data_IF_086030082920
#
_entry.id   IF_086030082920
#
_cell.length_a   1.000
_cell.length_b   1.000
_cell.length_c   1.000
_cell.angle_alpha   90.00
_cell.angle_beta   90.00
_cell.angle_gamma   90.00
#
_symmetry.space_group_name_H-M   'P 1'
#
loop_
_entity.id
_entity.type
_entity.pdbx_description
1 polymer ?
#
# COMPACT_ATOMS: atom_id res chain seq x y z
N UNK A 1 13.87 24.65 20.01
CA UNK A 1 12.70 24.75 19.32
C UNK A 1 11.74 23.27 20.52
N UNK A 2 10.78 23.77 20.86
CA UNK A 2 9.99 22.60 21.66
C UNK A 2 9.67 21.35 20.58
N UNK A 3 10.31 20.12 21.39
CA UNK A 3 9.63 19.05 20.81
C UNK A 3 8.43 18.50 20.92
N UNK A 4 7.47 18.66 19.75
CA UNK A 4 6.19 18.68 19.93
C UNK A 4 5.73 17.24 20.56
N UNK A 5 4.51 17.11 21.64
CA UNK A 5 4.01 15.82 22.39
C UNK A 5 3.92 14.53 21.46
N UNK A 6 4.08 13.49 21.85
CA UNK A 6 4.15 12.24 20.71
C UNK A 6 3.06 11.74 21.26
N UNK A 7 2.23 11.05 20.54
CA UNK A 7 1.09 10.42 20.36
C UNK A 7 1.35 8.64 20.23
N UNK A 8 1.24 7.91 21.43
CA UNK A 8 1.54 6.44 20.84
C UNK A 8 -0.06 5.54 19.67
N UNK A 9 0.88 5.46 19.01
CA UNK A 9 -0.44 4.25 17.71
C UNK A 9 0.12 3.06 17.86
N UNK A 10 -0.82 2.26 17.66
CA UNK A 10 -0.92 0.67 17.33
C UNK A 10 -0.87 0.64 15.81
N UNK A 11 -0.37 -0.45 15.58
CA UNK A 11 -0.80 -1.16 14.31
C UNK A 11 0.07 -2.62 14.06
N UNK A 12 -0.73 -3.37 13.13
CA UNK A 12 -0.49 -4.30 12.90
C UNK A 12 -0.97 -5.63 11.77
N UNK A 13 -0.44 -6.17 11.01
CA UNK A 13 -0.24 -7.30 10.08
C UNK A 13 -1.99 -7.30 10.15
N UNK A 14 -2.37 -7.53 8.94
CA UNK A 14 -4.02 -8.16 8.78
C UNK A 14 -4.66 -9.23 9.39
N UNK A 15 -3.58 -9.78 9.96
CA UNK A 15 -3.91 -11.10 10.50
C UNK A 15 -3.31 -11.35 12.40
N UNK A 16 -2.86 -9.86 12.32
CA UNK A 16 -2.08 -9.73 14.03
C UNK A 16 -1.14 -10.62 14.16
N UNK A 17 -0.02 -11.62 12.99
CA UNK A 17 0.59 -11.97 13.70
C UNK A 17 2.14 -11.13 13.79
N UNK A 18 1.99 -10.07 13.57
CA UNK A 18 3.16 -9.05 14.09
C UNK A 18 2.20 -7.74 14.73
N UNK A 19 2.79 -7.11 15.83
CA UNK A 19 2.02 -5.78 16.19
C UNK A 19 3.09 -4.78 16.73
N UNK A 20 2.75 -4.16 16.64
CA UNK A 20 3.76 -3.05 17.30
C UNK A 20 3.08 -1.50 17.69
N UNK A 21 4.32 -0.73 18.25
CA UNK A 21 3.66 0.67 18.78
C UNK A 21 4.47 1.78 17.54
N UNK A 22 3.98 2.83 17.57
CA UNK A 22 5.02 4.01 17.23
C UNK A 22 4.57 5.28 17.98
N UNK A 23 5.49 6.00 18.70
CA UNK A 23 5.25 7.28 18.97
C UNK A 23 6.11 8.29 18.41
N UNK A 24 4.80 8.99 17.75
CA UNK A 24 5.65 10.32 16.58
C UNK A 24 4.34 10.95 17.32
N UNK A 25 4.42 12.63 16.57
CA UNK A 25 3.87 13.40 16.65
C UNK A 25 1.99 13.16 15.99
N UNK A 26 1.35 13.93 16.44
CA UNK A 26 -0.05 13.79 15.81
C UNK A 26 -0.16 13.43 14.09
N UNK A 27 -0.46 12.40 13.50
CA UNK A 27 -0.59 11.84 12.53
C UNK A 27 -1.57 12.63 11.50
N UNK A 28 -1.08 14.11 11.04
CA UNK A 28 -2.11 15.11 10.33
C UNK A 28 -1.41 14.36 8.86
N UNK A 29 -0.14 13.96 8.67
CA UNK A 29 -0.10 14.05 7.03
C UNK A 29 1.20 12.53 6.64
N UNK A 30 0.45 12.29 5.50
CA UNK A 30 1.43 11.01 4.87
C UNK A 30 2.49 11.42 4.27
N UNK A 31 2.75 9.94 3.50
CA UNK A 31 3.48 10.18 2.33
C UNK A 31 3.57 9.09 1.08
N UNK A 32 3.28 9.91 0.08
CA UNK A 32 2.95 8.76 -1.29
C UNK A 32 4.07 8.73 -2.10
N UNK A 33 4.16 7.77 -2.82
CA UNK A 33 5.15 7.73 -3.85
C UNK A 33 5.11 6.90 -4.71
N UNK A 34 5.19 7.30 -6.76
CA UNK A 34 4.53 6.60 -8.02
C UNK A 34 6.06 5.75 -8.06
N UNK A 35 6.81 5.77 -7.73
CA UNK A 35 7.67 4.41 -8.27
C UNK A 35 7.08 3.09 -8.25
N UNK A 36 7.69 1.94 -9.10
CA UNK A 36 7.11 1.07 -9.29
C UNK A 36 6.20 -0.13 -8.26
N UNK A 37 6.83 -0.02 -7.21
CA UNK A 37 6.58 -0.91 -5.97
C UNK A 37 5.53 -0.19 -4.97
N UNK A 38 6.13 1.45 -4.96
CA UNK A 38 5.12 1.94 -4.20
C UNK A 38 3.70 2.35 -4.68
N UNK A 39 3.69 2.23 -6.08
CA UNK A 39 2.59 2.45 -6.75
C UNK A 39 1.68 1.13 -6.87
N UNK A 40 1.96 0.02 -7.09
CA UNK A 40 1.79 -1.19 -7.13
C UNK A 40 1.01 -2.32 -5.56
N UNK A 41 1.70 -1.37 -4.64
CA UNK A 41 1.51 -1.46 -3.33
C UNK A 41 0.57 -0.71 -2.76
N UNK A 42 -0.17 0.66 -3.14
CA UNK A 42 -0.78 2.10 -2.71
C UNK A 42 -0.11 2.30 -1.29
N UNK A 43 1.11 2.15 -1.07
CA UNK A 43 1.96 2.16 -0.01
C UNK A 43 1.38 4.17 0.72
N UNK A 44 1.05 4.45 1.73
CA UNK A 44 0.95 5.47 2.71
C UNK A 44 1.99 5.51 3.70
N UNK A 45 3.04 6.13 3.32
CA UNK A 45 4.23 6.37 4.65
C UNK A 45 4.25 7.46 5.41
N UNK A 46 4.75 7.01 6.64
CA UNK A 46 5.42 7.52 7.71
C UNK A 46 6.70 7.07 8.06
N UNK A 47 7.73 8.14 7.92
CA UNK A 47 9.14 8.24 8.81
C UNK A 47 9.58 8.27 9.77
N UNK A 48 9.28 6.97 10.77
CA UNK A 48 9.83 7.65 12.51
C UNK A 48 11.12 7.73 12.26
N UNK A 49 11.63 7.76 13.46
CA UNK A 49 13.15 7.76 14.26
C UNK A 49 12.84 6.17 14.85
N UNK A 50 14.08 5.60 14.14
CA UNK A 50 13.73 3.75 14.62
C UNK A 50 13.54 3.80 16.00
N UNK A 51 14.14 4.65 17.20
CA UNK A 51 13.80 4.82 18.49
C UNK A 51 12.02 5.25 18.81
N UNK A 52 11.50 5.08 18.28
CA UNK A 52 9.81 5.41 17.75
C UNK A 52 9.11 4.58 17.70
N UNK A 53 9.68 3.44 17.13
CA UNK A 53 9.01 2.14 17.11
C UNK A 53 9.48 1.00 17.53
N UNK A 54 8.73 -0.16 18.42
CA UNK A 54 8.77 -0.33 19.11
C UNK A 54 7.87 -2.03 18.95
N UNK A 55 8.74 -2.88 18.34
CA UNK A 55 7.55 -3.98 18.46
C UNK A 55 7.06 -4.75 19.62
N UNK A 56 5.91 -4.93 19.03
CA UNK A 56 4.88 -5.74 20.36
C UNK A 56 4.66 -7.26 20.40
N UNK A 57 4.93 -7.75 19.17
CA UNK A 57 4.56 -8.81 18.96
C UNK A 57 4.99 -9.08 17.68
N UNK A 58 5.56 -10.81 17.65
CA UNK A 58 6.73 -11.33 16.46
C UNK A 58 7.85 -10.37 16.32
N UNK A 59 8.44 -10.19 15.17
CA UNK A 59 9.85 -9.99 15.24
C UNK A 59 9.84 -9.99 13.63
N UNK A 60 10.85 -8.50 13.53
CA UNK A 60 10.98 -7.80 12.29
C UNK A 60 11.37 -8.60 10.83
N UNK A 61 12.53 -9.87 11.58
CA UNK A 61 13.36 -10.36 10.63
C UNK A 61 12.85 -11.71 10.19
N UNK A 62 12.41 -12.35 11.06
CA UNK A 62 11.79 -13.72 11.53
C UNK A 62 10.24 -13.87 10.98
N UNK A 63 9.43 -12.89 11.80
CA UNK A 63 7.99 -13.30 11.37
C UNK A 63 7.21 -12.15 9.94
N UNK A 64 8.39 -11.21 9.77
CA UNK A 64 8.33 -10.45 8.41
C UNK A 64 9.08 -10.85 7.27
N UNK A 65 8.59 -10.86 6.40
CA UNK A 65 9.45 -11.24 5.02
C UNK A 65 10.49 -10.18 4.16
N UNK A 66 11.14 -10.00 4.03
CA UNK A 66 11.72 -8.89 2.89
C UNK A 66 11.79 -9.01 1.70
N UNK A 67 11.72 -7.85 0.93
CA UNK A 67 11.57 -7.60 -0.52
C UNK A 67 12.59 -6.85 -0.98
N UNK A 68 13.74 -7.26 -1.58
CA UNK A 68 14.78 -6.82 -1.61
C UNK A 68 14.32 -6.22 -3.53
N UNK A 69 14.54 -5.24 -3.99
CA UNK A 69 14.99 -5.25 -6.11
C UNK A 69 15.91 -4.32 -6.30
N UNK A 70 16.13 -3.77 -6.95
CA UNK A 70 17.42 -3.09 -7.55
C UNK A 70 18.51 -3.14 -7.01
N UNK A 71 19.09 -1.85 -6.51
CA UNK A 71 20.17 -1.68 -5.97
C UNK A 71 20.02 -2.38 -4.28
N UNK A 72 19.06 -2.75 -3.86
CA UNK A 72 18.64 -3.51 -2.43
C UNK A 72 18.62 -2.13 -1.81
N UNK A 73 18.79 -1.38 -1.99
CA UNK A 73 18.74 -0.34 0.06
C UNK A 73 17.94 -0.23 0.37
N UNK A 74 16.57 -0.48 0.29
CA UNK A 74 15.44 -0.48 1.15
C UNK A 74 15.05 -1.86 1.00
N UNK A 75 14.63 -2.97 2.00
CA UNK A 75 14.04 -4.49 2.35
C UNK A 75 12.32 -3.58 2.49
N UNK A 76 11.23 -3.80 1.62
CA UNK A 76 9.83 -4.26 1.86
C UNK A 76 9.85 -4.50 2.95
N UNK A 77 9.31 -4.84 3.73
CA UNK A 77 8.98 -5.70 5.12
C UNK A 77 7.33 -5.74 4.83
N UNK A 78 6.81 -7.20 4.85
CA UNK A 78 5.91 -7.83 4.47
C UNK A 78 4.95 -8.95 5.21
N UNK A 79 3.85 -8.85 5.84
CA UNK A 79 3.34 -10.14 6.63
C UNK A 79 3.30 -11.46 5.10
N UNK A 80 4.60 -12.43 5.68
CA UNK A 80 4.29 -13.79 4.85
C UNK A 80 2.60 -14.63 4.64
N UNK A 81 1.87 -14.45 5.99
CA UNK A 81 0.96 -15.15 5.85
C UNK A 81 -0.31 -13.96 5.30
N UNK A 82 -0.50 -13.04 5.35
CA UNK A 82 -1.33 -12.22 5.21
C UNK A 82 -1.06 -11.34 4.02
N UNK A 83 -0.20 -11.37 3.40
CA UNK A 83 0.57 -10.49 2.73
C UNK A 83 0.71 -8.66 3.13
N UNK A 84 0.27 -8.00 4.00
CA UNK A 84 0.40 -6.99 4.38
C UNK A 84 1.43 -6.66 4.47
N UNK A 85 2.00 -5.31 3.65
CA UNK A 85 3.68 -4.65 3.75
C UNK A 85 3.08 -3.66 4.99
N UNK A 86 3.90 -4.02 5.84
CA UNK A 86 4.22 -3.39 7.21
C UNK A 86 4.84 -2.25 7.20
N UNK A 87 6.00 -2.28 6.56
CA UNK A 87 7.49 -0.77 6.69
C UNK A 87 8.43 -1.63 5.93
N UNK A 88 9.22 -0.56 5.11
CA UNK A 88 10.41 -0.22 4.98
C UNK A 88 11.49 -0.51 5.51
N UNK A 89 12.46 -0.80 5.58
CA UNK A 89 13.71 -0.48 6.36
C UNK A 89 15.23 -0.65 5.65
N UNK A 90 16.24 1.09 5.77
CA UNK A 90 16.85 1.18 5.07
C UNK A 90 18.17 -0.30 5.20
N UNK A 91 18.93 -0.79 3.97
CA UNK A 91 19.91 -1.80 4.14
C UNK A 91 21.17 -0.99 4.37
N UNK A 92 22.16 -1.93 5.48
CA UNK A 92 23.28 -1.19 6.17
C UNK A 92 24.25 -0.63 5.02
N UNK A 93 24.10 -1.16 3.97
CA UNK A 93 25.41 -0.84 2.66
C UNK A 93 24.60 0.09 1.47
N UNK A 94 23.45 0.58 2.35
CA UNK A 94 22.34 1.79 1.46
C UNK A 94 23.36 3.31 1.35
N UNK A 95 23.90 3.74 0.41
CA UNK A 95 24.79 4.90 0.32
C UNK A 95 23.88 6.29 -0.06
N UNK A 96 22.44 5.79 -0.08
CA UNK A 96 21.43 7.14 -0.19
C UNK A 96 21.58 7.94 0.93
N UNK A 97 21.97 8.81 0.22
CA UNK A 97 22.19 10.26 1.66
C UNK A 97 20.97 10.84 1.74
N UNK A 98 20.33 11.06 3.06
CA UNK A 98 19.27 11.50 3.34
C UNK A 98 17.80 10.85 3.45
N UNK A 99 17.54 9.92 3.25
CA UNK A 99 16.73 8.69 2.79
C UNK A 99 16.14 8.32 4.27
N UNK A 100 15.54 8.21 5.07
CA UNK A 100 14.76 7.82 6.20
C UNK A 100 15.02 6.00 6.61
N UNK A 101 15.74 5.70 7.52
CA UNK A 101 15.91 5.05 8.21
C UNK A 101 14.96 3.50 8.34
N UNK A 102 13.62 3.98 8.42
CA UNK A 102 12.85 3.46 8.32
C UNK A 102 11.52 4.02 7.91
N UNK A 103 10.55 3.05 7.28
CA UNK A 103 9.14 3.89 6.60
C UNK A 103 7.93 2.91 7.38
N UNK A 104 7.20 3.91 7.75
CA UNK A 104 6.08 2.70 8.07
C UNK A 104 4.66 2.98 7.79
N UNK A 105 3.96 1.52 6.88
CA UNK A 105 2.78 2.06 6.30
C UNK A 105 1.52 2.23 7.06
N UNK A 106 0.92 3.66 6.98
CA UNK A 106 -0.25 3.83 7.81
C UNK A 106 -1.63 3.31 7.83
N UNK A 107 -1.70 2.74 6.80
CA UNK A 107 -2.44 1.60 6.81
C UNK A 107 -2.54 0.46 7.11
N UNK A 108 -1.63 0.06 8.28
CA UNK A 108 -1.63 -0.70 8.81
C UNK A 108 -1.57 -0.31 10.76
N UNK A 109 -1.64 0.90 10.98
CA UNK A 109 -2.04 1.33 11.94
C UNK A 109 -3.96 1.02 12.50
N UNK A 110 -4.35 1.00 13.57
CA UNK A 110 -5.43 1.01 14.14
C UNK A 110 -6.15 2.46 14.36
N UNK A 111 -7.07 2.30 13.88
CA UNK A 111 -8.34 3.55 14.11
C UNK A 111 -7.76 4.65 14.08
N UNK A 112 -7.57 4.80 12.69
CA UNK A 112 -6.47 5.94 12.07
C UNK A 112 -7.20 6.11 10.54
N UNK A 113 -7.51 7.19 10.45
CA UNK A 113 -8.71 7.96 9.29
C UNK A 113 -7.15 7.86 8.09
N UNK A 114 -6.90 7.30 7.20
CA UNK A 114 -5.83 7.72 6.66
C UNK A 114 -6.34 8.39 5.26
N UNK A 115 -7.87 8.44 5.19
CA UNK A 115 -8.28 9.41 3.94
C UNK A 115 -8.17 10.69 4.25
N UNK A 116 -8.49 10.91 5.06
CA UNK A 116 -8.72 12.67 5.39
C UNK A 116 -7.05 13.14 5.93
N UNK A 117 -6.10 12.73 5.81
CA UNK A 117 -4.38 12.70 6.06
C UNK A 117 -3.80 13.99 4.91
N UNK A 118 -3.36 14.57 4.93
CA UNK A 118 -2.16 15.53 4.17
C UNK A 118 -1.65 14.77 3.50
N UNK A 119 -1.88 14.45 2.10
CA UNK A 119 -0.75 13.56 0.81
C UNK A 119 0.09 14.13 0.59
N UNK A 120 1.34 13.98 1.38
CA UNK A 120 2.42 14.40 0.63
C UNK A 120 2.87 13.85 -0.52
N UNK A 121 3.36 14.24 -1.98
CA UNK A 121 3.74 13.32 -3.56
C UNK A 121 5.31 13.67 -3.28
N UNK A 122 5.98 12.57 -3.36
CA UNK A 122 7.36 12.34 -4.10
C UNK A 122 7.46 11.80 -5.67
N UNK A 123 8.02 11.93 -6.34
CA UNK A 123 8.05 11.62 -7.65
C UNK A 123 9.29 10.43 -7.61
N UNK A 124 9.52 9.44 -7.18
CA UNK A 124 10.36 8.34 -7.24
C UNK A 124 11.07 7.96 -8.13
N UNK A 125 9.68 8.10 -9.64
CA UNK A 125 9.82 7.46 -11.10
C UNK A 125 10.64 8.34 -11.55
N UNK A 126 10.67 9.78 -11.13
CA UNK A 126 11.59 10.72 -12.09
C UNK A 126 12.99 10.72 -10.95
N UNK A 127 12.70 10.26 -9.53
CA UNK A 127 14.14 10.65 -8.93
C UNK A 127 15.24 9.66 -8.91
N UNK A 128 14.26 8.19 -8.45
CA UNK A 128 15.29 6.89 -8.72
C UNK A 128 15.81 6.63 -9.42
N UNK A 129 17.20 6.58 -9.78
CA UNK A 129 17.92 6.20 -10.79
C UNK A 129 18.85 5.09 -10.32
N UNK A 130 18.95 4.03 -11.69
CA UNK A 130 18.27 3.91 -12.59
C UNK A 130 16.57 3.30 -12.32
N UNK A 131 15.84 3.59 -12.98
CA UNK A 131 14.13 3.35 -12.70
C UNK A 131 14.56 1.84 -13.07
N UNK A 132 13.79 1.07 -11.63
CA UNK A 132 13.62 -0.55 -11.90
C UNK A 132 12.62 -0.78 -12.88
N UNK A 133 13.25 -1.53 -14.01
CA UNK A 133 12.35 -2.12 -15.25
C UNK A 133 12.05 -3.74 -14.40
N UNK A 134 10.86 -3.74 -14.29
CA UNK A 134 10.24 -5.50 -14.31
C UNK A 134 10.22 -5.99 -15.69
N UNK A 135 9.92 -7.27 -15.56
CA UNK A 135 9.21 -7.98 -16.63
C UNK A 135 8.10 -7.68 -17.24
N UNK A 136 8.22 -7.35 -18.67
CA UNK A 136 7.08 -7.21 -19.19
C UNK A 136 5.93 -8.41 -19.05
N UNK A 137 4.92 -7.32 -18.73
CA UNK A 137 3.17 -8.92 -19.02
C UNK A 137 3.07 -9.51 -19.89
N UNK A 138 3.42 -11.05 -19.48
CA UNK A 138 3.10 -11.74 -21.11
C UNK A 138 1.56 -12.03 -20.77
N UNK A 139 1.50 -12.53 -21.69
CA UNK A 139 0.00 -13.39 -21.87
C UNK A 139 -0.56 -14.36 -21.39
N UNK A 140 -1.37 -14.65 -20.72
CA UNK A 140 -1.46 -15.70 -19.99
C UNK A 140 -2.57 -16.95 -20.91
N UNK A 141 -2.77 -16.64 -22.26
CA UNK A 141 -3.49 -17.68 -22.85
C UNK A 141 -3.77 -16.80 -24.01
N UNK A 142 -4.62 -17.85 -24.92
CA UNK A 142 -5.55 -17.11 -26.25
C UNK A 142 -6.58 -16.62 -25.79
N UNK A 143 -6.85 -15.35 -26.93
CA UNK A 143 -8.00 -14.61 -26.51
C UNK A 143 -9.12 -14.57 -27.24
N UNK A 144 -10.13 -14.31 -27.20
CA UNK A 144 -11.19 -14.47 -28.24
C UNK A 144 -11.56 -13.40 -29.11
N UNK A 145 -11.75 -13.27 -30.48
CA UNK A 145 -12.13 -11.99 -31.15
C UNK A 145 -12.97 -11.51 -30.27
N UNK A 146 -12.66 -9.90 -30.89
CA UNK A 146 -13.80 -8.71 -30.14
C UNK A 146 -13.55 -8.50 -28.88
N UNK A 147 -12.52 -9.46 -27.79
CA UNK A 147 -12.30 -8.92 -26.07
C UNK A 147 -10.76 -8.29 -26.31
N UNK A 148 -11.03 -7.29 -25.14
CA UNK A 148 -9.79 -6.10 -24.96
C UNK A 148 -9.14 -7.48 -23.27
N UNK A 149 -7.93 -6.74 -23.77
CA UNK A 149 -7.06 -7.70 -23.08
C UNK A 149 -6.33 -7.06 -22.26
N UNK A 150 -5.99 -7.16 -20.67
CA UNK A 150 -5.15 -6.53 -20.10
C UNK A 150 -4.12 -7.57 -19.29
N UNK A 151 -2.85 -7.09 -19.39
CA UNK A 151 -1.71 -8.06 -19.07
C UNK A 151 -1.39 -7.71 -17.82
N UNK A 152 -0.87 -8.41 -16.50
CA UNK A 152 -0.13 -8.26 -15.50
C UNK A 152 0.41 -9.43 -15.08
N UNK A 153 2.01 -9.60 -14.42
CA UNK A 153 2.74 -10.10 -13.67
C UNK A 153 2.99 -9.38 -12.33
N UNK A 154 3.71 -10.88 -11.06
CA UNK A 154 4.05 -10.04 -10.12
C UNK A 154 5.60 -9.44 -10.70
N UNK A 155 6.27 -8.60 -9.84
CA UNK A 155 7.40 -8.28 -10.20
C UNK A 155 9.05 -9.07 -10.31
N UNK A 156 8.72 -9.97 -10.02
CA UNK A 156 9.53 -11.35 -10.58
C UNK A 156 9.50 -12.17 -11.76
N UNK A 157 8.14 -11.78 -12.20
CA UNK A 157 7.70 -12.86 -13.62
C UNK A 157 7.27 -14.19 -13.67
N UNK A 158 7.22 -14.49 -12.02
CA UNK A 158 6.86 -15.83 -11.84
C UNK A 158 5.49 -16.41 -11.69
N UNK A 159 4.53 -15.06 -11.54
CA UNK A 159 3.27 -14.72 -12.13
C UNK A 159 2.19 -14.28 -12.82
N UNK A 160 2.08 -14.26 -13.70
CA UNK A 160 1.73 -13.67 -15.01
C UNK A 160 -0.08 -14.01 -14.92
N UNK A 161 -0.92 -12.81 -15.35
CA UNK A 161 -2.12 -13.01 -15.59
C UNK A 161 -2.70 -12.48 -16.98
N UNK A 162 -3.97 -12.29 -17.71
CA UNK A 162 -4.75 -11.90 -18.32
C UNK A 162 -5.86 -11.40 -17.83
N UNK A 163 -6.48 -10.20 -17.80
CA UNK A 163 -7.58 -9.79 -17.21
C UNK A 163 -8.08 -9.66 -19.07
N UNK A 164 -9.38 -10.22 -19.33
CA UNK A 164 -10.29 -10.36 -20.65
C UNK A 164 -11.24 -9.84 -20.38
N UNK A 165 -11.97 -8.38 -20.96
CA UNK A 165 -12.97 -8.22 -20.82
C UNK A 165 -13.57 -7.90 -22.33
N UNK A 166 -15.00 -8.12 -22.46
CA UNK A 166 -15.84 -7.91 -23.40
C UNK A 166 -15.58 -6.71 -24.45
N UNK A 167 -15.68 -5.56 -23.51
CA UNK A 167 -15.49 -3.98 -24.23
C UNK A 167 -14.40 -4.20 -23.39
N UNK A 168 -13.36 -2.50 -23.88
CA UNK A 168 -12.39 -1.96 -23.27
C UNK A 168 -12.85 -0.99 -21.92
N UNK A 169 -12.44 -1.39 -21.05
CA UNK A 169 -12.43 -0.86 -19.42
C UNK A 169 -12.27 0.89 -19.72
N UNK A 170 -13.80 1.52 -19.86
CA UNK A 170 -13.31 3.32 -19.56
C UNK A 170 -13.82 3.89 -18.63
N UNK A 171 -13.49 5.55 -18.72
CA UNK A 171 -14.15 6.03 -17.14
C UNK A 171 -15.32 5.94 -17.26
N UNK A 172 -16.14 5.70 -18.23
CA UNK A 172 -17.55 5.91 -17.88
C UNK A 172 -18.27 4.44 -17.38
N UNK A 173 -17.20 3.21 -17.36
CA UNK A 173 -17.67 2.31 -16.58
C UNK A 173 -17.16 2.28 -15.27
N UNK A 174 -16.17 2.63 -14.71
CA UNK A 174 -15.74 3.03 -13.75
C UNK A 174 -17.11 3.90 -12.86
N UNK A 175 -17.60 5.08 -13.30
CA UNK A 175 -18.43 5.92 -12.74
C UNK A 175 -20.15 5.05 -12.62
N UNK A 176 -20.34 4.55 -13.53
CA UNK A 176 -21.52 3.41 -13.74
C UNK A 176 -21.16 2.14 -12.72
N UNK A 177 -20.42 1.90 -12.23
CA UNK A 177 -20.08 1.15 -11.11
C UNK A 177 -20.39 1.64 -9.43
N UNK A 178 -20.25 2.89 -9.35
CA UNK A 178 -19.68 3.79 -8.34
C UNK A 178 -21.34 4.22 -8.35
N UNK A 179 -22.43 4.27 -9.24
CA UNK A 179 -23.84 4.50 -9.01
C UNK A 179 -24.24 2.75 -8.48
N UNK A 180 -23.58 2.51 -8.98
CA UNK A 180 -24.41 0.62 -8.76
C UNK A 180 -24.23 0.05 -7.29
N UNK A 181 -22.66 0.72 -6.30
CA UNK A 181 -22.33 0.78 -5.14
C UNK A 181 -23.36 1.51 -4.42
N UNK A 182 -23.77 2.48 -4.89
CA UNK A 182 -24.80 3.63 -4.09
C UNK A 182 -25.89 3.09 -4.11
N UNK A 183 -26.51 2.20 -4.83
CA UNK A 183 -27.88 1.41 -4.92
C UNK A 183 -27.72 0.65 -4.39
N UNK A 184 -26.46 -0.15 -3.84
CA UNK A 184 -26.13 -1.10 -3.27
C UNK A 184 -26.50 -1.38 -1.86
N UNK A 185 -26.28 0.06 -1.03
CA UNK A 185 -26.73 0.79 0.38
C UNK A 185 -27.98 0.66 0.61
N UNK A 186 -28.82 0.50 0.10
CA UNK A 186 -30.36 0.86 0.53
C UNK A 186 -31.33 -0.26 0.83
N UNK A 187 -30.54 -1.84 0.47
CA UNK A 187 -31.07 -3.41 0.52
C UNK A 187 -31.20 -3.36 2.17
N UNK A 188 -32.23 -3.12 2.96
CA UNK A 188 -32.29 -3.78 4.22
C UNK A 188 -32.64 -5.08 3.78
N UNK A 189 -31.60 -5.91 4.70
CA UNK A 189 -31.77 -7.25 4.24
C UNK A 189 -32.83 -7.36 6.01
N UNK A 190 -33.84 -7.69 6.30
CA UNK A 190 -34.51 -8.64 7.49
C UNK A 190 -33.69 -9.13 8.04
N UNK A 191 -33.26 -8.38 9.29
CA UNK A 191 -32.68 -9.51 10.19
C UNK A 191 -31.13 -9.28 10.79
N UNK A 192 -30.32 -8.46 9.81
CA UNK A 192 -29.13 -8.53 9.51
C UNK A 192 -28.46 -6.73 10.54
N UNK A 193 -28.27 -6.49 11.91
CA UNK A 193 -28.18 -4.96 11.98
C UNK A 193 -26.43 -5.19 11.22
N UNK A 194 -26.85 -4.32 10.39
CA UNK A 194 -25.15 -3.44 9.90
C UNK A 194 -24.73 -2.52 10.72
N UNK A 195 -23.74 -2.55 11.89
CA UNK A 195 -23.42 -1.39 11.98
C UNK A 195 -22.08 -0.60 11.20
N UNK A 196 -23.25 0.99 11.30
CA UNK A 196 -22.77 2.00 10.39
C UNK A 196 -21.31 1.46 9.91
N UNK A 197 -21.03 1.08 8.77
CA UNK A 197 -19.72 1.56 7.78
C UNK A 197 -19.79 3.00 7.75
N UNK A 198 -19.63 3.63 7.93
CA UNK A 198 -19.33 5.26 7.41
C UNK A 198 -19.17 5.26 6.30
N UNK A 199 -20.02 5.24 4.95
CA UNK A 199 -19.49 6.54 3.82
C UNK A 199 -17.43 6.50 3.50
N UNK A 200 -17.13 5.67 2.86
CA UNK A 200 -16.10 5.93 2.22
C UNK A 200 -16.33 6.52 0.44
N UNK A 201 -16.22 7.58 -0.05
CA UNK A 201 -16.06 7.55 -1.02
C UNK A 201 -14.72 7.11 -2.08
N UNK A 202 -15.01 6.55 -3.63
CA UNK A 202 -13.86 6.50 -4.07
C UNK A 202 -13.62 7.72 -4.80
N UNK A 203 -12.40 8.51 -4.39
CA UNK A 203 -12.10 9.63 -5.16
C UNK A 203 -10.91 9.31 -6.01
N UNK A 204 -11.75 9.56 -7.54
CA UNK A 204 -10.47 9.63 -8.40
C UNK A 204 -10.29 11.04 -8.71
N UNK A 205 -8.80 11.08 -8.36
CA UNK A 205 -7.96 12.33 -8.71
C UNK A 205 -8.14 12.54 -10.43
N UNK A 206 -8.63 13.71 -10.40
CA UNK A 206 -8.55 14.31 -11.93
C UNK A 206 -6.67 13.94 -12.57
#
# INVERSE_FOLDING_TARGET
MAVPPLVEYRGNCHCGAFKFKLKIPELNQAHSCNCSICFKNGYLWTFPARAQFTVVEGDEDTTLKSYLFGKQMMAHKFCPTCGTSVMEVRMPHSTQVGAPSLGINLRTLVDVDVDSLLVHFFDGAAVLKPPYEGPEPVAAGVMAEGTTAYHGNCHCGAVAYTLVSPHKISKSDILQLQHLFKRCSTVDIPGHKYNNFQRRGFRIRN
#
